data_IF_478878899758
#
_entry.id   IF_478878899758
#
_cell.length_a   1.000
_cell.length_b   1.000
_cell.length_c   1.000
_cell.angle_alpha   90.00
_cell.angle_beta   90.00
_cell.angle_gamma   90.00
#
_symmetry.space_group_name_H-M   'P 1'
#
loop_
_entity.id
_entity.type
_entity.pdbx_description
1 polymer ?
#
# COMPACT_ATOMS: atom_id res chain seq x y z
N UNK A 1 -1.77 -11.14 -19.47
CA UNK A 1 -1.86 -12.49 -19.11
C UNK A 1 -1.82 -13.61 -18.09
N UNK A 2 -2.70 -14.47 -18.56
CA UNK A 2 -3.42 -15.85 -17.14
C UNK A 2 -2.47 -15.39 -16.14
N UNK A 3 -2.98 -14.67 -14.75
CA UNK A 3 -2.69 -15.06 -13.43
C UNK A 3 -3.46 -15.99 -12.48
N UNK A 4 -4.36 -16.27 -13.05
CA UNK A 4 -5.05 -17.48 -11.95
C UNK A 4 -5.16 -18.71 -12.07
N UNK A 5 -4.24 -18.96 -13.10
CA UNK A 5 -3.87 -20.55 -13.14
C UNK A 5 -3.37 -20.99 -12.22
N UNK A 6 -3.72 -22.38 -11.17
CA UNK A 6 -3.54 -22.83 -10.10
C UNK A 6 -1.67 -23.36 -10.48
N UNK A 7 -1.30 -24.05 -11.87
CA UNK A 7 -0.37 -24.63 -12.01
C UNK A 7 0.76 -23.51 -12.13
N UNK A 8 1.86 -23.58 -11.55
CA UNK A 8 2.76 -22.75 -11.19
C UNK A 8 4.10 -23.77 -10.76
N UNK A 9 5.35 -23.34 -11.90
CA UNK A 9 6.80 -24.07 -10.97
C UNK A 9 7.45 -23.26 -10.78
N UNK A 10 8.12 -23.14 -9.99
CA UNK A 10 9.45 -22.34 -9.53
C UNK A 10 10.03 -22.86 -9.08
N UNK A 11 11.69 -22.32 -9.48
CA UNK A 11 13.16 -22.70 -8.92
C UNK A 11 13.16 -23.01 -7.46
N UNK A 12 13.70 -23.60 -6.96
CA UNK A 12 14.46 -23.63 -5.14
C UNK A 12 14.39 -22.37 -4.95
N UNK A 13 15.81 -21.73 -5.20
CA UNK A 13 15.85 -20.65 -4.94
C UNK A 13 15.05 -19.43 -4.60
N UNK A 14 13.53 -18.86 -5.58
CA UNK A 14 13.24 -18.01 -5.35
C UNK A 14 11.76 -18.71 -4.92
N UNK A 15 11.16 -20.03 -4.78
CA UNK A 15 10.38 -20.82 -3.45
C UNK A 15 10.56 -20.80 -2.01
N UNK A 16 12.07 -20.62 -1.62
CA UNK A 16 12.84 -20.17 -0.54
C UNK A 16 12.69 -18.57 -0.12
N UNK A 17 12.86 -17.91 -1.13
CA UNK A 17 12.91 -16.29 -0.66
C UNK A 17 11.09 -15.68 -0.70
N UNK A 18 10.20 -16.70 -1.18
CA UNK A 18 9.05 -16.00 -1.49
C UNK A 18 8.38 -16.23 0.24
N UNK A 19 8.28 -15.15 0.84
CA UNK A 19 7.85 -14.52 2.00
C UNK A 19 6.20 -14.71 1.72
N UNK A 20 5.22 -15.69 1.81
CA UNK A 20 4.09 -16.19 1.90
C UNK A 20 3.09 -15.18 2.98
N UNK A 21 2.78 -14.56 3.16
CA UNK A 21 1.74 -14.55 4.37
C UNK A 21 0.50 -14.10 4.03
N UNK A 22 -0.32 -14.60 4.82
CA UNK A 22 -1.58 -14.76 4.58
C UNK A 22 -2.40 -14.83 3.59
N UNK A 23 -3.14 -13.80 2.76
CA UNK A 23 -3.82 -14.15 1.52
C UNK A 23 -2.57 -13.84 0.23
N UNK A 24 -1.87 -13.86 0.50
CA UNK A 24 -0.39 -13.31 -0.37
C UNK A 24 0.17 -14.55 -1.42
N UNK A 25 -0.47 -16.03 -1.03
CA UNK A 25 -0.60 -16.98 -2.29
C UNK A 25 -1.66 -16.95 -3.32
N UNK A 26 -2.60 -15.55 -3.13
CA UNK A 26 -2.99 -15.46 -4.60
C UNK A 26 -2.41 -14.61 -5.58
N UNK A 27 -1.07 -13.75 -4.59
CA UNK A 27 -0.23 -12.85 -5.69
C UNK A 27 1.48 -13.32 -6.15
N UNK A 28 1.45 -14.54 -5.42
CA UNK A 28 2.57 -15.51 -5.82
C UNK A 28 3.49 -15.18 -6.74
N UNK A 29 2.92 -14.61 -7.85
CA UNK A 29 3.66 -14.84 -9.48
C UNK A 29 3.89 -13.19 -9.39
N UNK A 30 2.69 -12.35 -9.03
CA UNK A 30 4.02 -10.66 -8.53
C UNK A 30 4.74 -11.19 -7.39
N UNK A 31 4.44 -11.61 -6.40
CA UNK A 31 5.98 -11.16 -5.43
C UNK A 31 7.29 -12.07 -5.90
N UNK A 32 6.80 -13.30 -6.87
CA UNK A 32 8.15 -13.91 -7.39
C UNK A 32 8.68 -12.67 -8.22
N UNK A 33 7.89 -11.85 -9.06
CA UNK A 33 8.81 -11.09 -10.34
C UNK A 33 8.71 -9.88 -9.21
N UNK A 34 8.80 -9.32 -8.32
CA UNK A 34 9.50 -8.37 -7.12
C UNK A 34 10.58 -9.11 -7.00
N UNK A 35 10.82 -10.42 -6.62
CA UNK A 35 11.66 -10.84 -6.35
C UNK A 35 12.77 -11.41 -6.74
N UNK A 36 12.77 -10.63 -8.02
CA UNK A 36 13.29 -10.86 -9.58
C UNK A 36 13.63 -12.00 -10.57
N UNK A 37 12.29 -12.78 -10.12
CA UNK A 37 12.12 -13.75 -11.00
C UNK A 37 11.69 -13.30 -12.56
N UNK A 38 12.11 -14.41 -13.49
CA UNK A 38 11.40 -13.91 -15.13
C UNK A 38 10.82 -15.15 -15.13
N UNK A 39 9.39 -14.32 -15.43
CA UNK A 39 8.06 -15.51 -15.81
C UNK A 39 7.77 -15.15 -17.11
N UNK A 40 7.66 -17.20 -17.47
CA UNK A 40 7.41 -17.30 -18.67
C UNK A 40 6.13 -18.25 -18.85
N UNK A 41 5.01 -18.22 -19.79
CA UNK A 41 3.95 -18.66 -19.58
C UNK A 41 3.70 -19.62 -20.57
N UNK A 42 3.48 -21.10 -20.14
CA UNK A 42 3.74 -22.07 -21.38
C UNK A 42 1.98 -22.21 -21.34
N UNK A 43 1.31 -22.58 -22.52
CA UNK A 43 0.12 -23.19 -22.98
C UNK A 43 -0.26 -24.18 -22.25
N UNK A 44 -1.35 -24.34 -21.15
CA UNK A 44 -1.93 -25.59 -20.97
C UNK A 44 -3.13 -25.69 -21.21
N UNK A 45 -3.63 -27.21 -21.29
CA UNK A 45 -4.88 -27.52 -21.16
C UNK A 45 -5.31 -27.70 -20.21
N UNK A 46 -6.67 -27.42 -20.44
CA UNK A 46 -7.53 -26.81 -19.03
C UNK A 46 -8.72 -28.09 -19.78
N UNK A 47 -8.91 -29.56 -18.35
CA UNK A 47 -10.15 -29.66 -18.90
C UNK A 47 -11.70 -29.73 -17.75
N UNK A 48 -12.66 -29.50 -17.90
CA UNK A 48 -13.67 -29.38 -17.94
C UNK A 48 -14.03 -30.02 -16.58
N UNK A 49 -14.44 -29.23 -15.43
CA UNK A 49 -14.62 -30.07 -13.75
C UNK A 49 -15.72 -30.98 -14.04
N UNK A 50 -15.95 -31.83 -13.85
CA UNK A 50 -16.89 -33.09 -13.89
C UNK A 50 -17.70 -33.21 -12.69
N UNK A 51 -17.40 -32.84 -11.55
CA UNK A 51 -18.24 -32.49 -10.42
C UNK A 51 -17.89 -31.32 -9.30
N UNK A 52 -18.62 -30.94 -8.77
CA UNK A 52 -19.15 -29.61 -7.65
C UNK A 52 -19.29 -28.72 -8.00
N UNK A 53 -19.80 -27.82 -7.49
CA UNK A 53 -20.06 -25.96 -7.20
C UNK A 53 -18.81 -25.08 -7.42
N UNK A 54 -19.20 -24.29 -8.26
CA UNK A 54 -17.99 -23.13 -8.71
C UNK A 54 -18.45 -22.57 -7.14
N UNK A 55 -16.78 -22.51 -6.10
CA UNK A 55 -16.20 -21.64 -5.09
C UNK A 55 -16.29 -20.11 -5.25
N UNK A 56 -16.61 -19.92 -6.52
CA UNK A 56 -16.65 -18.01 -6.84
C UNK A 56 -17.30 -17.89 -6.29
N UNK A 57 -17.41 -16.64 -5.09
CA UNK A 57 -18.70 -15.96 -4.32
C UNK A 57 -17.88 -14.36 -4.67
N UNK A 58 -19.01 -13.59 -5.01
CA UNK A 58 -18.99 -11.99 -5.55
C UNK A 58 -18.29 -11.78 -4.15
N UNK A 59 -17.85 -12.00 -2.81
CA UNK A 59 -17.04 -11.29 -1.67
C UNK A 59 -15.79 -11.31 -2.34
N UNK A 60 -15.18 -12.54 -2.86
CA UNK A 60 -14.09 -12.88 -3.25
C UNK A 60 -13.31 -11.71 -3.87
N UNK A 61 -14.16 -10.89 -4.78
CA UNK A 61 -13.73 -9.77 -5.71
C UNK A 61 -13.15 -8.48 -4.57
N UNK A 62 -14.23 -8.26 -3.65
CA UNK A 62 -13.99 -7.17 -3.04
C UNK A 62 -12.39 -7.55 -2.02
N UNK A 63 -12.44 -8.93 -1.48
CA UNK A 63 -11.09 -9.72 -0.97
C UNK A 63 -10.18 -9.20 -1.76
N UNK A 64 -9.97 -9.36 -3.36
CA UNK A 64 -9.15 -9.68 -3.91
C UNK A 64 -8.42 -8.17 -4.54
N UNK A 65 -9.27 -7.13 -4.73
CA UNK A 65 -9.06 -5.83 -5.00
C UNK A 65 -8.50 -4.85 -3.95
N UNK A 66 -8.73 -5.29 -2.11
CA UNK A 66 -8.78 -4.73 -1.28
C UNK A 66 -6.71 -5.05 -1.20
N UNK A 67 -7.04 -6.17 -1.16
CA UNK A 67 -5.51 -7.00 -1.18
C UNK A 67 -4.48 -6.16 -2.20
N UNK A 68 -5.14 -6.30 -3.49
CA UNK A 68 -4.59 -5.84 -4.47
C UNK A 68 -3.97 -4.17 -4.35
N UNK A 69 -4.83 -3.10 -3.82
CA UNK A 69 -4.86 -2.07 -3.15
C UNK A 69 -3.64 -1.82 -2.12
N UNK A 70 -3.53 -3.04 -1.16
CA UNK A 70 -2.55 -3.50 -0.29
C UNK A 70 -1.24 -3.18 -0.54
N UNK A 71 -1.08 -4.51 -1.52
CA UNK A 71 0.22 -4.87 -2.34
C UNK A 71 0.58 -3.65 -2.92
N UNK A 72 -0.19 -2.54 -3.88
CA UNK A 72 0.06 -1.51 -4.39
C UNK A 72 1.21 -0.69 -3.44
N UNK A 73 0.19 -0.36 -2.40
CA UNK A 73 0.66 0.34 -1.50
C UNK A 73 1.70 0.04 -0.50
N UNK A 74 2.01 -1.35 -0.42
CA UNK A 74 3.22 -2.17 0.15
C UNK A 74 4.37 -1.41 -1.04
N UNK A 75 3.88 -1.59 -2.13
CA UNK A 75 5.37 -1.34 -3.56
C UNK A 75 5.73 -0.20 -3.16
N UNK A 76 4.69 0.43 -3.33
CA UNK A 76 4.93 1.84 -3.38
C UNK A 76 5.26 3.02 -2.28
N UNK A 77 4.77 2.85 -1.37
CA UNK A 77 5.02 3.67 0.10
C UNK A 77 5.17 3.12 1.45
N UNK A 78 5.91 1.82 1.52
CA UNK A 78 6.64 1.59 2.22
C UNK A 78 8.32 1.76 2.63
N UNK A 79 8.66 2.34 1.34
CA UNK A 79 10.01 2.88 2.05
C UNK A 79 9.91 4.33 1.95
N UNK A 80 8.84 5.05 2.19
CA UNK A 80 8.42 6.36 2.43
C UNK A 80 7.11 6.85 2.83
N UNK A 81 6.33 6.10 3.89
CA UNK A 81 5.16 6.22 4.42
C UNK A 81 4.45 8.05 4.59
N UNK A 82 5.26 8.55 4.87
CA UNK A 82 5.33 9.68 5.23
C UNK A 82 4.73 10.82 4.18
N UNK A 83 5.44 10.03 2.40
CA UNK A 83 4.86 10.89 1.63
C UNK A 83 3.50 10.68 1.35
N UNK A 84 2.61 9.41 1.65
CA UNK A 84 1.50 9.66 1.56
C UNK A 84 0.46 10.46 2.49
N UNK A 85 0.55 9.74 3.70
CA UNK A 85 -0.36 10.06 4.95
C UNK A 85 0.12 11.68 5.10
N UNK A 86 1.42 11.94 5.10
CA UNK A 86 1.98 13.84 5.14
C UNK A 86 1.17 14.44 4.28
N UNK A 87 0.97 14.64 2.72
CA UNK A 87 0.49 15.33 2.11
C UNK A 87 -0.84 15.30 2.20
N UNK A 88 -1.67 13.96 2.32
CA UNK A 88 -3.06 13.84 2.89
C UNK A 88 -3.10 14.69 4.36
N UNK A 89 -2.61 14.33 5.04
CA UNK A 89 -3.09 14.96 6.33
C UNK A 89 -2.33 16.70 6.44
N UNK A 90 -1.62 17.04 5.59
CA UNK A 90 -1.24 18.27 5.23
C UNK A 90 -2.61 19.39 4.88
N UNK A 91 -2.68 18.50 3.87
CA UNK A 91 -3.93 19.18 2.46
C UNK A 91 -5.24 19.00 4.01
N UNK A 92 -5.61 18.35 4.49
CA UNK A 92 -6.58 18.41 5.24
C UNK A 92 -6.73 19.44 6.04
N UNK A 93 -5.51 19.55 7.07
CA UNK A 93 -5.25 21.19 7.68
C UNK A 93 -5.35 22.27 7.15
N UNK A 94 -5.08 22.04 5.52
CA UNK A 94 -4.88 23.62 4.79
C UNK A 94 -6.30 23.62 4.65
N UNK A 95 -7.00 22.64 4.41
CA UNK A 95 -8.61 22.72 4.35
C UNK A 95 -9.50 22.99 5.55
N UNK A 96 -9.10 22.68 5.97
CA UNK A 96 -10.29 22.60 7.91
C UNK A 96 -9.31 24.50 8.09
N UNK A 97 -8.34 24.65 7.71
CA UNK A 97 -7.69 25.77 8.08
C UNK A 97 -8.57 27.27 7.07
N UNK A 98 -8.39 27.16 6.18
CA UNK A 98 -9.21 27.98 5.36
C UNK A 98 -10.51 27.91 5.63
N UNK A 99 -11.04 27.03 5.78
CA UNK A 99 -12.52 26.80 5.77
C UNK A 99 -12.89 27.85 7.59
N UNK A 100 -11.93 27.60 8.41
CA UNK A 100 -11.95 28.32 9.30
C UNK A 100 -11.51 29.65 9.95
N UNK A 101 -10.69 30.50 8.77
CA UNK A 101 -10.45 31.64 8.20
C UNK A 101 -11.99 32.52 7.87
N UNK A 102 -12.51 31.41 6.69
CA UNK A 102 -13.67 31.97 6.21
C UNK A 102 -14.56 31.94 7.13
N UNK A 103 -14.56 31.51 7.91
CA UNK A 103 -15.57 31.95 9.42
C UNK A 103 -15.23 33.08 10.04
N UNK A 104 -14.13 33.00 10.44
CA UNK A 104 -13.42 34.04 11.22
C UNK A 104 -14.19 35.49 10.83
N UNK A 105 -13.35 35.60 9.10
CA UNK A 105 -13.69 36.59 8.33
C UNK A 105 -15.67 37.37 8.71
N UNK A 106 -16.32 36.37 8.61
CA UNK A 106 -17.33 36.26 9.00
C UNK A 106 -18.06 36.82 10.14
N UNK A 107 -17.02 36.53 11.54
CA UNK A 107 -17.03 36.70 12.57
C UNK A 107 -17.03 38.33 13.00
N UNK A 108 -15.84 38.78 12.26
CA UNK A 108 -14.86 39.97 12.90
C UNK A 108 -15.74 40.81 11.76
N UNK A 109 -15.88 40.60 10.63
CA UNK A 109 -16.45 41.22 9.29
C UNK A 109 -18.01 41.76 9.36
N UNK A 110 -18.94 40.78 9.74
CA UNK A 110 -20.48 40.73 9.39
C UNK A 110 -21.25 40.66 11.18
N UNK A 111 -20.63 40.43 12.03
CA UNK A 111 -20.68 40.34 13.30
C UNK A 111 -21.81 39.24 13.84
N UNK A 112 -22.14 38.75 12.84
CA UNK A 112 -22.77 37.12 12.47
C UNK A 112 -22.64 35.83 13.79
N UNK A 113 -23.49 35.24 14.35
CA UNK A 113 -22.91 34.24 15.44
C UNK A 113 -22.67 33.01 14.33
N UNK A 114 -21.90 32.24 14.81
CA UNK A 114 -21.11 31.30 14.18
C UNK A 114 -21.25 29.78 14.83
N UNK A 115 -21.81 29.96 16.19
CA UNK A 115 -21.45 28.54 16.98
C UNK A 115 -22.48 28.06 16.74
N UNK A 116 -23.70 28.09 15.92
CA UNK A 116 -24.65 27.35 14.95
C UNK A 116 -24.49 26.80 13.56
N UNK A 117 -23.21 26.79 12.86
CA UNK A 117 -23.21 26.61 11.65
C UNK A 117 -22.62 25.11 11.70
N UNK A 118 -23.20 24.38 11.13
CA UNK A 118 -22.06 23.13 10.76
C UNK A 118 -20.93 23.10 10.57
N UNK A 119 -20.55 23.83 9.76
CA UNK A 119 -19.37 24.45 9.62
C UNK A 119 -18.42 24.42 10.30
N UNK A 120 -18.46 25.32 11.14
CA UNK A 120 -17.75 25.22 12.48
C UNK A 120 -16.88 23.97 12.87
N UNK A 121 -17.83 23.23 13.05
CA UNK A 121 -17.67 21.61 13.46
C UNK A 121 -16.55 21.17 12.39
N UNK A 122 -17.19 20.86 11.07
CA UNK A 122 -16.55 20.57 9.89
C UNK A 122 -14.93 21.23 10.26
N UNK A 123 -14.90 22.16 10.00
CA UNK A 123 -13.42 22.69 9.94
C UNK A 123 -12.52 22.63 10.94
N UNK A 124 -13.08 22.30 12.18
CA UNK A 124 -12.17 21.76 13.28
C UNK A 124 -12.24 20.38 13.49
N UNK A 125 -12.51 19.80 12.90
CA UNK A 125 -12.72 17.87 12.56
C UNK A 125 -11.86 17.79 11.07
N UNK A 126 -11.81 18.54 10.44
CA UNK A 126 -10.83 18.52 9.06
C UNK A 126 -9.53 19.05 9.94
N UNK A 127 -9.18 19.84 11.05
CA UNK A 127 -7.69 20.11 11.37
C UNK A 127 -7.51 19.19 12.05
N UNK A 128 -8.56 18.38 13.25
CA UNK A 128 -7.69 17.24 14.15
C UNK A 128 -7.74 15.94 13.38
N UNK A 129 -8.63 15.62 12.69
CA UNK A 129 -8.24 14.16 11.38
C UNK A 129 -7.14 14.47 10.52
N UNK A 130 -6.64 15.36 10.26
CA UNK A 130 -5.39 15.78 9.44
C UNK A 130 -4.40 16.04 10.63
N UNK A 131 -4.33 16.56 11.62
CA UNK A 131 -3.32 16.21 12.63
C UNK A 131 -2.92 14.67 13.13
N UNK A 132 -3.88 13.81 13.18
CA UNK A 132 -4.06 12.87 13.60
C UNK A 132 -3.76 11.28 12.62
N UNK A 133 -3.82 12.17 10.97
CA UNK A 133 -3.20 11.31 9.37
C UNK A 133 -1.86 11.37 9.55
N UNK A 134 -1.40 12.78 9.86
CA UNK A 134 -0.06 13.04 9.70
C UNK A 134 0.64 12.16 10.93
N UNK A 135 0.32 12.20 12.29
CA UNK A 135 0.61 11.71 13.12
C UNK A 135 0.88 10.14 13.09
N UNK A 136 0.47 9.80 12.35
CA UNK A 136 0.17 8.11 11.75
C UNK A 136 1.17 8.03 10.51
N UNK A 137 1.54 8.74 10.00
CA UNK A 137 2.33 8.91 9.20
C UNK A 137 3.88 8.97 9.58
N UNK A 138 3.85 9.86 10.45
CA UNK A 138 5.23 9.87 11.26
C UNK A 138 5.80 8.71 12.39
N UNK A 139 4.25 7.98 12.78
CA UNK A 139 4.48 6.51 13.92
C UNK A 139 5.35 5.31 12.54
N UNK A 140 4.28 5.40 11.36
CA UNK A 140 4.84 4.46 10.37
C UNK A 140 5.86 4.77 10.21
N UNK A 141 6.65 5.44 9.59
CA UNK A 141 7.45 5.93 9.49
C UNK A 141 8.91 5.42 10.40
N UNK A 142 8.63 5.81 11.72
CA UNK A 142 9.46 5.48 13.10
C UNK A 142 9.46 3.31 12.91
N UNK A 143 8.26 3.22 12.91
CA UNK A 143 7.88 1.78 12.10
C UNK A 143 8.39 0.81 11.32
N UNK A 144 8.46 1.31 9.91
CA UNK A 144 9.57 0.83 8.81
C UNK A 144 11.08 1.08 9.79
N UNK A 145 11.48 2.34 9.86
CA UNK A 145 12.82 1.83 10.38
C UNK A 145 13.43 1.28 11.37
N UNK A 146 12.69 0.89 12.46
CA UNK A 146 12.73 -0.24 13.07
C UNK A 146 12.57 -1.61 12.36
N UNK A 147 11.65 -1.82 11.87
CA UNK A 147 11.25 -3.25 11.21
C UNK A 147 12.86 -3.40 10.14
N UNK A 148 12.96 -2.88 9.48
CA UNK A 148 14.42 -2.89 8.80
C UNK A 148 16.03 -2.79 9.63
N UNK A 149 15.72 -2.57 10.79
CA UNK A 149 16.85 -2.52 11.24
C UNK A 149 17.24 -3.82 12.45
N UNK A 150 15.63 -4.16 13.02
CA UNK A 150 15.71 -5.13 13.61
C UNK A 150 16.23 -6.28 12.49
N UNK A 151 15.42 -6.46 11.69
CA UNK A 151 15.14 -7.80 10.55
C UNK A 151 17.34 -7.31 9.87
N UNK A 152 18.20 -6.68 9.67
CA UNK A 152 19.32 -6.29 9.40
C UNK A 152 19.00 -7.34 7.91
N UNK A 153 17.43 -7.19 7.52
CA UNK A 153 17.14 -7.02 5.89
C UNK A 153 17.50 -5.93 4.94
N UNK A 154 18.71 -5.87 3.76
CA UNK A 154 18.80 -4.51 3.07
C UNK A 154 17.35 -4.45 2.29
N UNK A 155 17.36 -3.17 2.05
CA UNK A 155 16.12 -2.83 1.07
C UNK A 155 16.12 -2.91 -0.29
N UNK A 156 17.05 -3.10 -0.52
CA UNK A 156 17.55 -3.66 -2.28
C UNK A 156 18.42 -4.95 -1.87
N UNK A 157 18.13 -5.59 -3.22
CA UNK A 157 18.53 -6.89 -3.30
C UNK A 157 20.10 -7.00 -4.49
N UNK A 158 20.95 -7.54 -4.10
CA UNK A 158 22.15 -7.96 -5.53
C UNK A 158 21.75 -9.22 -6.18
N UNK A 159 21.37 -8.84 -7.67
CA UNK A 159 21.08 -9.99 -8.21
C UNK A 159 22.58 -10.89 -9.01
N UNK A 160 23.47 -10.12 -9.11
CA UNK A 160 24.77 -10.72 -9.50
C UNK A 160 25.91 -9.63 -8.79
N UNK A 161 26.78 -10.15 -8.42
CA UNK A 161 28.28 -9.63 -8.02
C UNK A 161 29.05 -9.78 -9.19
N UNK A 162 29.72 -9.00 -10.06
CA UNK A 162 31.03 -9.46 -10.91
C UNK A 162 32.23 -8.64 -9.91
N UNK A 163 32.79 -9.78 -9.34
CA UNK A 163 34.05 -9.31 -9.51
C UNK A 163 34.97 -8.95 -10.64
N UNK A 164 35.34 -7.76 -11.07
CA UNK A 164 35.86 -7.77 -12.51
C UNK A 164 37.78 -8.20 -12.06
N UNK A 165 37.91 -9.15 -13.07
CA UNK A 165 39.74 -9.46 -12.75
C UNK A 165 40.36 -8.48 -12.83
N UNK A 166 41.13 -7.84 -11.75
CA UNK A 166 41.87 -6.45 -12.09
C UNK A 166 43.38 -7.15 -13.07
N UNK A 167 43.15 -7.52 -13.96
CA UNK A 167 44.78 -7.84 -15.05
C UNK A 167 44.69 -6.41 -15.95
N UNK A 168 44.70 -5.27 -15.89
CA UNK A 168 45.46 -4.65 -16.56
C UNK A 168 47.34 -4.97 -16.99
#
# INVERSE_FOLDING_TARGET
KDNGCALKVFTKDIAKDLNLYGEMHRFITLLAHLEGAQIKQVPVKHHARHAGVSKYGLERVFKVVADMMLLLFIRKYFQRPIHLFGIFGFLMILLGVLINIYLLVIKLGFGQDIGTRPLLIFGLMFILAGIQVFTIGIVMELLIRTYYESQKKRPYRIKKVTVGDGLA
#
